data_IF_636921170854
#
_entry.id   IF_636921170854
#
_cell.length_a   1.000
_cell.length_b   1.000
_cell.length_c   1.000
_cell.angle_alpha   90.00
_cell.angle_beta   90.00
_cell.angle_gamma   90.00
#
_symmetry.space_group_name_H-M   'P 1'
#
loop_
_entity.id
_entity.type
_entity.pdbx_description
1 polymer ?
#
# COMPACT_ATOMS: atom_id res chain seq x y z
N UNK A 1 4.10 -30.30 -21.19
CA UNK A 1 3.61 -31.26 -20.54
C UNK A 1 3.74 -32.02 -18.87
N UNK A 2 4.22 -31.12 -18.33
CA UNK A 2 4.90 -31.66 -16.63
C UNK A 2 4.11 -30.36 -16.07
N UNK A 3 3.26 -29.46 -16.49
CA UNK A 3 2.50 -28.65 -16.24
C UNK A 3 1.38 -29.17 -14.82
N UNK A 4 0.98 -30.51 -15.92
CA UNK A 4 -0.54 -30.60 -15.73
C UNK A 4 -0.93 -31.20 -14.52
N UNK A 5 0.10 -31.96 -13.59
CA UNK A 5 -0.14 -33.13 -12.83
C UNK A 5 0.39 -32.74 -11.85
N UNK A 6 1.15 -31.49 -11.02
CA UNK A 6 1.24 -31.13 -9.75
C UNK A 6 0.41 -29.85 -9.06
N UNK A 7 -0.38 -30.31 -7.97
CA UNK A 7 -0.84 -29.38 -7.71
C UNK A 7 -1.88 -28.40 -7.90
N UNK A 8 -3.21 -29.35 -8.15
CA UNK A 8 -4.37 -28.28 -7.88
C UNK A 8 -5.18 -26.98 -8.13
N UNK A 9 -5.38 -26.89 -9.33
CA UNK A 9 -5.99 -25.61 -10.24
C UNK A 9 -6.75 -25.17 -9.26
N UNK A 10 -8.09 -25.93 -8.48
CA UNK A 10 -8.89 -25.47 -7.83
C UNK A 10 -8.34 -24.29 -6.43
N UNK A 11 -6.66 -24.90 -5.80
CA UNK A 11 -6.25 -24.10 -5.33
C UNK A 11 -5.61 -22.73 -5.65
N UNK A 12 -5.02 -22.78 -6.85
CA UNK A 12 -4.78 -21.36 -7.16
C UNK A 12 -5.82 -20.76 -7.39
N UNK A 13 -7.08 -21.03 -8.25
CA UNK A 13 -8.68 -20.52 -8.11
C UNK A 13 -9.06 -20.16 -6.67
N UNK A 14 -9.07 -21.03 -5.70
CA UNK A 14 -9.89 -20.29 -4.76
C UNK A 14 -8.75 -19.52 -3.97
N UNK A 15 -6.99 -19.61 -3.87
CA UNK A 15 -6.05 -18.56 -3.34
C UNK A 15 -6.73 -17.23 -4.35
N UNK A 16 -6.87 -17.44 -5.60
CA UNK A 16 -6.68 -16.03 -6.51
C UNK A 16 -7.74 -15.51 -6.12
N UNK A 17 -9.53 -16.34 -6.12
CA UNK A 17 -10.49 -15.57 -5.70
C UNK A 17 -10.42 -14.48 -4.01
N UNK A 18 -9.54 -15.60 -2.96
CA UNK A 18 -9.56 -14.75 -1.69
C UNK A 18 -8.84 -13.69 -2.16
N UNK A 19 -7.70 -13.87 -2.77
CA UNK A 19 -6.85 -12.68 -3.00
C UNK A 19 -7.54 -11.54 -3.74
N UNK A 20 -8.40 -11.62 -5.08
CA UNK A 20 -8.95 -10.45 -5.26
C UNK A 20 -10.10 -10.12 -4.78
N UNK A 21 -10.83 -10.64 -3.74
CA UNK A 21 -11.69 -10.15 -2.55
C UNK A 21 -10.93 -8.94 -2.37
N UNK A 22 -9.93 -9.57 -1.38
CA UNK A 22 -9.39 -9.00 -0.38
C UNK A 22 -8.92 -7.67 -0.98
N UNK A 23 -8.30 -7.36 -2.04
CA UNK A 23 -7.58 -6.39 -2.70
C UNK A 23 -9.04 -5.64 -3.51
N UNK A 24 -9.95 -6.24 -4.15
CA UNK A 24 -11.37 -5.68 -3.93
C UNK A 24 -12.03 -4.34 -3.48
N UNK A 25 -12.06 -5.38 -2.05
CA UNK A 25 -12.27 -4.67 -0.73
C UNK A 25 -11.78 -3.54 -0.85
N UNK A 26 -10.29 -3.81 -0.34
CA UNK A 26 -9.20 -2.89 0.52
C UNK A 26 -8.99 -1.99 -0.68
N UNK A 27 -8.69 -2.01 -1.35
CA UNK A 27 -8.46 -0.43 -2.44
C UNK A 27 -9.73 0.34 -2.55
N UNK A 28 -10.90 0.16 -2.71
CA UNK A 28 -12.20 1.03 -2.80
C UNK A 28 -12.26 1.76 -1.43
N UNK A 29 -11.90 0.67 -0.10
CA UNK A 29 -12.05 1.21 1.49
C UNK A 29 -10.59 2.36 1.62
N UNK A 30 -9.29 2.16 1.17
CA UNK A 30 -8.39 3.34 1.20
C UNK A 30 -8.70 4.48 0.59
N UNK A 31 -9.56 4.69 -1.18
CA UNK A 31 -9.56 5.87 -1.62
C UNK A 31 -11.23 6.48 -0.66
N UNK A 32 -11.75 5.65 -0.24
CA UNK A 32 -12.59 6.36 0.08
C UNK A 32 -12.31 6.95 1.21
N UNK A 33 -11.54 6.50 1.77
CA UNK A 33 -10.50 7.27 2.91
C UNK A 33 -10.31 8.35 3.10
N UNK A 34 -8.93 8.40 1.94
CA UNK A 34 -8.20 9.49 1.06
C UNK A 34 -9.12 10.39 0.89
N UNK A 35 -10.17 10.30 -0.08
CA UNK A 35 -11.33 11.07 -0.15
C UNK A 35 -12.16 11.79 1.20
N UNK A 36 -12.51 10.90 1.87
CA UNK A 36 -13.05 11.41 3.26
C UNK A 36 -12.32 12.42 3.91
N UNK A 37 -11.37 12.30 4.10
CA UNK A 37 -9.95 13.24 4.89
C UNK A 37 -9.78 14.34 3.62
N UNK A 38 -9.89 14.13 2.65
CA UNK A 38 -9.39 15.61 1.69
C UNK A 38 -10.66 16.46 1.37
N UNK A 39 -11.92 16.00 1.92
CA UNK A 39 -13.03 17.00 1.74
C UNK A 39 -14.32 16.76 0.42
N UNK A 40 -15.09 17.04 0.28
CA UNK A 40 -16.04 16.66 -0.77
C UNK A 40 -15.41 17.68 -2.03
N UNK A 41 -14.98 18.31 -1.53
CA UNK A 41 -14.88 19.97 -2.90
C UNK A 41 -13.46 19.50 -3.81
N UNK A 42 -12.60 18.26 -2.90
CA UNK A 42 -11.72 18.23 -3.42
C UNK A 42 -10.91 16.79 -3.82
N UNK A 43 -12.36 15.90 -3.36
CA UNK A 43 -12.42 14.27 -3.98
C UNK A 43 -11.67 13.93 -5.40
N UNK A 44 -11.60 14.64 -6.17
CA UNK A 44 -11.42 14.87 -7.66
C UNK A 44 -9.51 15.33 -7.33
N UNK A 45 -9.26 15.78 -6.70
CA UNK A 45 -7.78 15.98 -6.92
C UNK A 45 -7.23 14.99 -5.78
N UNK A 46 -8.17 14.47 -4.54
CA UNK A 46 -7.41 13.28 -3.98
C UNK A 46 -7.45 12.08 -4.58
N UNK A 47 -8.37 11.67 -5.79
CA UNK A 47 -8.44 10.37 -6.38
C UNK A 47 -7.06 10.27 -7.35
N UNK A 48 -6.80 11.52 -8.11
CA UNK A 48 -5.83 11.39 -9.44
C UNK A 48 -4.75 11.24 -8.43
N UNK A 49 -4.59 11.70 -7.20
CA UNK A 49 -3.22 11.84 -6.28
C UNK A 49 -3.16 10.49 -5.62
N UNK A 50 -3.83 9.40 -5.35
CA UNK A 50 -3.78 8.15 -5.37
C UNK A 50 -4.01 7.50 -6.31
N UNK A 51 -4.42 7.84 -7.66
CA UNK A 51 -3.89 6.75 -8.97
C UNK A 51 -2.44 7.38 -9.27
N UNK A 52 -1.88 8.38 -9.40
CA UNK A 52 -0.70 8.86 -9.35
C UNK A 52 0.34 8.36 -8.75
N UNK A 53 -0.29 8.31 -7.72
CA UNK A 53 1.11 7.51 -6.65
C UNK A 53 1.11 6.06 -7.40
N UNK A 54 0.04 5.33 -7.58
CA UNK A 54 0.36 3.79 -7.40
C UNK A 54 0.47 3.74 -8.54
N UNK A 55 0.48 4.59 -9.81
CA UNK A 55 1.26 4.59 -11.09
C UNK A 55 2.55 4.77 -11.51
N UNK A 56 3.02 5.60 -9.95
CA UNK A 56 4.15 5.52 -10.25
C UNK A 56 5.24 4.94 -9.03
N UNK A 57 4.22 3.74 -8.65
CA UNK A 57 4.54 2.80 -7.64
C UNK A 57 4.61 1.99 -8.76
N UNK A 58 3.48 1.65 -9.10
CA UNK A 58 3.79 0.39 -10.73
C UNK A 58 4.76 0.55 -11.26
N UNK A 59 5.09 1.68 -11.78
CA UNK A 59 6.17 2.22 -13.09
C UNK A 59 7.43 2.16 -12.47
N UNK A 60 7.62 2.52 -11.15
CA UNK A 60 9.45 2.40 -10.12
C UNK A 60 9.42 1.43 -9.77
N UNK A 61 8.80 0.23 -9.06
CA UNK A 61 8.82 -1.29 -8.44
C UNK A 61 9.51 -1.98 -9.18
N UNK A 62 9.16 -2.49 -10.63
CA UNK A 62 9.81 -3.26 -11.16
C UNK A 62 11.60 -2.70 -11.51
N UNK A 63 11.39 -1.23 -12.13
CA UNK A 63 12.59 -0.94 -12.36
C UNK A 63 13.98 -1.48 -11.04
N UNK A 64 13.53 -0.90 -9.80
CA UNK A 64 14.24 -0.87 -8.89
C UNK A 64 14.06 -2.28 -8.17
N UNK A 65 13.29 -3.10 -8.33
CA UNK A 65 12.64 -4.88 -7.87
C UNK A 65 14.14 -5.20 -8.92
N UNK A 66 13.86 -5.16 -10.34
CA UNK A 66 14.93 -5.56 -11.16
C UNK A 66 16.31 -5.48 -10.91
N UNK A 67 16.99 -4.08 -10.62
CA UNK A 67 17.77 -3.65 -10.12
C UNK A 67 18.93 -4.56 -9.26
N UNK A 68 17.20 -4.58 -8.09
CA UNK A 68 17.72 -5.24 -6.65
C UNK A 68 18.01 -6.90 -7.08
N UNK A 69 17.12 -7.27 -7.77
CA UNK A 69 17.10 -8.82 -8.41
C UNK A 69 18.52 -9.08 -9.19
N UNK A 70 18.89 -8.58 -9.89
CA UNK A 70 20.09 -8.66 -10.91
C UNK A 70 21.43 -8.14 -9.71
N UNK A 71 21.71 -7.25 -8.86
CA UNK A 71 22.66 -7.24 -7.96
C UNK A 71 22.92 -8.50 -7.49
N UNK A 72 21.96 -8.29 -6.35
CA UNK A 72 22.16 -9.66 -5.18
C UNK A 72 20.82 -10.44 -4.72
N UNK A 73 19.89 -11.32 -6.70
CA UNK A 73 19.05 -12.14 -6.49
C UNK A 73 17.66 -12.10 -6.03
N UNK A 74 17.17 -13.14 -6.27
CA UNK A 74 15.55 -13.28 -5.87
C UNK A 74 15.26 -12.70 -4.15
N UNK A 75 16.29 -13.62 -3.28
CA UNK A 75 16.14 -13.40 -1.82
C UNK A 75 16.37 -11.72 -1.33
N UNK A 76 17.50 -10.71 -1.80
CA UNK A 76 17.07 -9.59 -1.46
C UNK A 76 16.00 -8.51 -2.49
N UNK A 77 15.57 -9.21 -3.41
CA UNK A 77 14.54 -8.70 -3.60
C UNK A 77 13.16 -8.87 -2.78
N UNK A 78 13.25 -10.08 -2.33
CA UNK A 78 12.08 -9.84 -1.57
C UNK A 78 12.13 -9.05 0.25
N UNK A 79 13.75 -9.12 0.18
CA UNK A 79 14.16 -8.41 1.47
C UNK A 79 13.87 -6.90 1.55
N UNK A 80 14.19 -6.58 0.21
CA UNK A 80 13.99 -5.04 -0.40
C UNK A 80 12.18 -4.96 -0.02
N UNK A 81 11.41 -5.35 -0.64
CA UNK A 81 10.45 -5.00 -0.51
C UNK A 81 9.30 -5.44 0.59
N UNK A 82 9.66 -6.40 1.32
CA UNK A 82 9.65 -6.26 2.83
C UNK A 82 10.00 -4.81 3.88
N UNK A 83 11.49 -4.67 3.24
CA UNK A 83 11.73 -3.28 3.83
C UNK A 83 10.91 -2.16 3.45
N UNK A 84 10.50 -2.14 2.29
CA UNK A 84 9.79 -0.59 1.88
C UNK A 84 8.38 -0.83 2.54
N UNK A 85 7.83 -2.25 2.48
CA UNK A 85 6.35 -1.99 3.06
C UNK A 85 6.25 -1.99 4.75
N UNK A 86 7.88 -2.50 5.14
CA UNK A 86 7.86 -2.26 6.76
C UNK A 86 7.88 0.13 6.44
N UNK A 87 8.86 0.20 6.82
CA UNK A 87 9.18 1.66 5.88
C UNK A 87 7.82 2.19 5.65
N UNK A 88 6.99 2.09 4.99
CA UNK A 88 5.48 3.02 4.27
C UNK A 88 4.52 2.42 5.49
N UNK A 89 4.85 1.15 6.43
CA UNK A 89 4.00 1.08 7.73
C UNK A 89 4.26 1.93 8.60
N UNK A 90 5.74 2.34 9.04
CA UNK A 90 6.23 2.62 10.05
C UNK A 90 6.12 4.23 9.41
N UNK A 91 6.02 4.89 8.53
CA UNK A 91 6.01 6.34 8.43
C UNK A 91 4.31 6.42 8.45
N UNK A 92 3.31 5.45 8.00
CA UNK A 92 2.21 5.49 8.41
C UNK A 92 1.77 5.90 10.30
N UNK A 93 2.83 4.91 10.77
CA UNK A 93 2.68 5.17 12.20
C UNK A 93 2.90 6.04 12.99
N UNK A 94 3.56 6.76 11.97
CA UNK A 94 4.63 8.34 12.58
C UNK A 94 3.72 9.13 12.21
N UNK A 95 3.27 9.05 10.77
CA UNK A 95 2.30 10.00 10.81
C UNK A 95 0.73 10.09 11.73
N UNK A 96 0.41 8.59 12.03
CA UNK A 96 -0.82 8.93 13.10
C UNK A 96 -0.11 9.19 14.63
N UNK A 97 0.69 9.06 14.96
CA UNK A 97 1.34 9.32 15.99
C UNK A 97 1.65 11.27 16.41
N UNK A 98 1.95 11.72 14.91
CA UNK A 98 2.04 13.10 15.16
C UNK A 98 0.52 14.20 14.60
N UNK A 99 -0.41 13.15 14.46
CA UNK A 99 -1.70 13.41 13.73
C UNK A 99 -2.47 13.60 15.53
N UNK A 100 -1.79 12.56 16.25
CA UNK A 100 -2.49 12.38 17.49
C UNK A 100 -1.72 13.17 18.59
N UNK A 101 -0.37 13.53 18.63
CA UNK A 101 0.14 14.79 19.26
C UNK A 101 -0.32 15.49 18.96
N UNK A 102 -0.45 16.66 17.59
CA UNK A 102 -0.99 17.40 17.34
C UNK A 102 -2.97 17.81 17.72
N UNK A 103 -2.92 17.17 17.65
CA UNK A 103 -4.44 16.87 18.25
C UNK A 103 -4.62 17.16 19.98
N UNK A 104 -3.48 16.63 20.52
CA UNK A 104 -3.34 17.06 22.04
C UNK A 104 -3.22 18.42 22.50
N UNK A 105 -2.23 18.99 22.05
CA UNK A 105 -1.84 20.09 21.81
C UNK A 105 -2.97 21.26 21.46
N UNK A 106 -4.05 20.98 20.24
CA UNK A 106 -5.15 21.89 20.18
C UNK A 106 -6.09 21.49 21.37
N UNK A 107 -6.07 21.08 22.24
CA UNK A 107 -6.66 20.85 23.16
C UNK A 107 -6.07 21.07 24.87
N UNK A 108 -4.62 21.47 24.63
CA UNK A 108 -4.30 22.41 25.91
C UNK A 108 -5.02 23.56 25.82
N UNK A 109 -5.90 23.94 27.37
CA UNK A 109 -6.35 24.94 27.61
C UNK A 109 -5.48 26.34 27.02
N UNK A 110 -5.91 27.53 26.62
CA UNK A 110 -5.72 28.39 26.61
C UNK A 110 -5.73 29.06 28.66
N UNK A 111 -5.10 28.68 29.30
CA UNK A 111 -4.77 29.23 30.66
C UNK A 111 -3.63 29.46 31.23
N UNK A 112 -3.93 31.28 31.28
CA UNK A 112 -2.49 31.76 31.72
C UNK A 112 -2.85 33.57 30.97
#
# INVERSE_FOLDING_TARGET
MLLALMRSPLLLIGAAVCKALGQGMAQPAFQAECIRRAGPERRGVAVSMYYLGADIGNGIAPVVGGYVADAWGYPALNLGGAAVMGICILCFFLYQRREKAVGQQRQAPAEG
#
